data_IF_071315783025
#
_entry.id   IF_071315783025
#
_cell.length_a   1.000
_cell.length_b   1.000
_cell.length_c   1.000
_cell.angle_alpha   90.00
_cell.angle_beta   90.00
_cell.angle_gamma   90.00
#
_symmetry.space_group_name_H-M   'P 1'
#
loop_
_entity.id
_entity.type
_entity.pdbx_description
1 polymer ?
#
# COMPACT_ATOMS: atom_id res chain seq x y z
N UNK A 1 -2.17 -1.88 23.51
CA UNK A 1 -3.10 -1.99 21.46
C UNK A 1 -2.00 -0.70 21.44
N UNK A 2 -1.78 -1.03 20.31
CA UNK A 2 -0.37 -0.32 20.06
C UNK A 2 -0.62 -0.33 18.47
N UNK A 3 -2.02 0.47 17.90
CA UNK A 3 -1.97 0.12 16.31
C UNK A 3 -2.17 1.51 15.48
N UNK A 4 -1.10 2.66 15.54
CA UNK A 4 -1.75 4.05 15.01
C UNK A 4 -0.48 4.97 14.73
N UNK A 5 0.81 4.94 15.26
CA UNK A 5 1.64 5.93 15.51
C UNK A 5 2.86 5.50 14.52
N UNK A 6 2.93 4.69 13.31
CA UNK A 6 3.68 4.53 12.57
C UNK A 6 3.28 5.36 11.36
N UNK A 7 4.22 6.11 11.04
CA UNK A 7 4.83 6.87 9.41
C UNK A 7 4.51 5.40 8.13
N UNK A 8 3.25 5.73 7.16
CA UNK A 8 3.03 5.06 6.57
C UNK A 8 3.76 4.31 5.71
N UNK A 9 5.05 5.40 5.06
CA UNK A 9 6.34 5.04 4.64
C UNK A 9 6.89 3.55 4.84
N UNK A 10 6.81 3.38 6.29
CA UNK A 10 7.64 2.38 6.64
C UNK A 10 6.89 1.23 7.04
N UNK A 11 5.32 1.49 6.39
CA UNK A 11 4.82 -0.30 6.57
C UNK A 11 5.35 -1.36 5.65
N UNK A 12 5.02 -2.60 5.64
CA UNK A 12 4.91 -3.54 4.40
C UNK A 12 3.51 -3.69 3.60
N UNK A 13 3.49 -3.93 2.75
CA UNK A 13 2.19 -4.25 1.57
C UNK A 13 1.17 -4.41 2.77
N UNK A 14 1.23 -5.68 3.41
CA UNK A 14 0.12 -6.54 4.30
C UNK A 14 -0.40 -5.40 5.32
N UNK A 15 0.38 -5.03 5.93
CA UNK A 15 0.17 -4.04 6.98
C UNK A 15 -0.52 -2.51 6.50
N UNK A 16 -0.06 -2.13 5.24
CA UNK A 16 -0.68 -0.81 4.89
C UNK A 16 -2.10 -0.98 4.18
N UNK A 17 -1.86 -2.56 3.44
CA UNK A 17 -3.50 -2.78 3.46
C UNK A 17 -4.39 -3.01 4.14
N UNK A 18 -3.85 -4.00 4.79
CA UNK A 18 -5.01 -4.20 6.21
C UNK A 18 -5.38 -3.03 6.85
N UNK A 19 -4.58 -1.81 7.10
CA UNK A 19 -4.82 -0.64 7.99
C UNK A 19 -5.91 0.25 7.09
N UNK A 20 -5.56 0.11 5.59
CA UNK A 20 -6.23 0.28 4.59
C UNK A 20 -8.03 0.61 4.52
N UNK A 21 -8.10 -1.07 4.72
CA UNK A 21 -9.19 -2.34 4.57
C UNK A 21 -10.10 -1.37 5.87
N UNK A 22 -9.27 -1.19 7.68
CA UNK A 22 -9.55 -1.31 8.37
C UNK A 22 -10.12 0.21 8.28
N UNK A 23 -9.63 1.47 7.74
CA UNK A 23 -10.20 2.68 7.63
C UNK A 23 -11.38 2.57 6.42
N UNK A 24 -11.73 1.68 5.62
CA UNK A 24 -12.41 1.58 4.50
C UNK A 24 -13.98 1.32 5.60
N UNK A 25 -13.69 -0.02 6.47
CA UNK A 25 -15.00 -0.07 7.46
C UNK A 25 -15.61 1.09 8.24
N UNK A 26 -14.16 1.49 8.76
CA UNK A 26 -14.70 2.73 9.48
C UNK A 26 -15.64 3.84 9.03
N UNK A 27 -15.03 4.03 7.91
CA UNK A 27 -15.84 5.08 7.00
C UNK A 27 -17.34 4.28 6.58
N UNK A 28 -17.69 3.74 6.31
CA UNK A 28 -18.89 3.02 6.06
C UNK A 28 -19.73 3.42 7.31
N UNK A 29 -19.19 3.04 8.46
CA UNK A 29 -20.45 3.33 9.31
C UNK A 29 -20.59 4.80 9.67
N UNK A 30 -21.68 4.80 9.31
CA UNK A 30 -22.21 6.34 8.88
C UNK A 30 -22.29 7.19 10.17
N UNK A 31 -22.02 7.06 11.29
CA UNK A 31 -22.14 8.07 12.82
C UNK A 31 -20.77 8.44 13.14
N UNK A 32 -19.68 8.41 12.49
CA UNK A 32 -18.66 9.55 12.77
C UNK A 32 -19.23 11.29 12.44
N UNK A 33 -18.26 11.66 13.37
CA UNK A 33 -18.26 13.34 13.02
C UNK A 33 -17.66 13.40 11.47
N UNK A 34 -17.90 14.84 10.99
CA UNK A 34 -16.70 14.93 9.80
C UNK A 34 -15.27 14.98 9.87
N UNK A 35 -14.55 15.74 11.44
CA UNK A 35 -13.12 15.70 11.24
C UNK A 35 -12.85 13.99 11.37
N UNK A 36 -13.37 13.07 11.81
CA UNK A 36 -13.39 12.17 11.79
C UNK A 36 -12.72 11.30 10.70
N UNK A 37 -14.27 11.53 9.76
CA UNK A 37 -14.21 10.67 8.96
C UNK A 37 -12.75 11.40 7.38
N UNK A 38 -12.45 13.04 7.89
CA UNK A 38 -11.84 13.67 6.75
C UNK A 38 -10.31 13.10 7.41
N UNK A 39 -10.28 12.71 8.88
CA UNK A 39 -8.62 12.41 8.96
C UNK A 39 -8.55 10.63 8.39
N UNK A 40 -9.85 10.25 8.73
CA UNK A 40 -9.55 8.88 8.03
C UNK A 40 -9.17 8.89 6.44
N UNK A 41 -10.08 10.00 5.78
CA UNK A 41 -9.79 9.83 4.46
C UNK A 41 -8.41 10.40 4.01
N UNK A 42 -7.56 10.71 4.86
CA UNK A 42 -6.55 12.18 4.54
C UNK A 42 -5.45 10.70 4.97
N UNK A 43 -5.42 9.62 5.62
CA UNK A 43 -4.77 8.41 5.95
C UNK A 43 -4.99 7.40 5.32
N UNK A 44 -6.06 7.31 4.97
CA UNK A 44 -6.61 6.08 3.39
C UNK A 44 -5.96 6.71 2.11
N UNK A 45 -5.70 8.08 1.73
CA UNK A 45 -5.53 8.45 0.77
C UNK A 45 -3.43 7.96 0.40
N UNK A 46 -3.05 8.16 2.12
CA UNK A 46 -1.69 7.90 1.94
C UNK A 46 -1.49 6.51 1.91
N UNK A 47 -1.74 5.81 2.53
CA UNK A 47 -1.85 4.15 2.53
C UNK A 47 -2.08 3.79 1.36
N UNK A 48 -2.71 4.15 0.67
CA UNK A 48 -3.46 3.55 -1.29
C UNK A 48 -2.18 4.00 -1.85
N UNK A 49 -1.71 5.32 -1.85
CA UNK A 49 -0.49 5.96 -2.48
C UNK A 49 0.55 4.87 -2.21
N UNK A 50 0.89 4.50 -0.98
CA UNK A 50 1.87 3.66 -0.65
C UNK A 50 2.41 2.02 -1.30
N UNK A 51 0.57 1.67 -0.78
CA UNK A 51 0.25 0.24 -1.33
C UNK A 51 0.93 -0.23 -3.02
N UNK A 52 -0.08 0.94 -3.75
CA UNK A 52 0.45 1.41 -5.32
C UNK A 52 2.14 1.25 -5.51
N UNK A 53 2.88 2.06 -4.58
CA UNK A 53 4.54 2.67 -4.79
C UNK A 53 5.10 1.20 -4.77
N UNK A 54 4.53 0.18 -3.23
CA UNK A 54 4.84 -1.17 -3.26
C UNK A 54 4.64 -2.11 -4.58
N UNK A 55 3.48 -2.21 -5.18
CA UNK A 55 3.42 -3.07 -6.05
C UNK A 55 4.32 -2.71 -7.64
N UNK A 56 4.17 -1.20 -8.05
CA UNK A 56 5.07 -0.71 -8.73
C UNK A 56 6.47 -1.36 -8.41
N UNK A 57 6.87 -0.66 -7.37
CA UNK A 57 8.69 -1.58 -7.48
C UNK A 57 8.41 -3.31 -7.52
N UNK A 58 7.79 -3.85 -7.34
CA UNK A 58 7.16 -5.30 -6.79
C UNK A 58 7.52 -6.00 -8.47
N UNK A 59 6.87 -4.95 -9.76
CA UNK A 59 6.29 -4.76 -11.16
C UNK A 59 7.98 -4.86 -11.17
N UNK A 60 8.92 -3.90 -11.12
CA UNK A 60 9.48 -3.22 -11.70
C UNK A 60 10.50 -4.61 -11.77
N UNK A 61 11.04 -4.99 -10.05
CA UNK A 61 11.70 -5.96 -10.02
C UNK A 61 11.53 -7.62 -11.34
N UNK A 62 10.28 -7.82 -11.10
CA UNK A 62 9.92 -8.89 -12.08
C UNK A 62 10.18 -8.74 -13.47
N UNK A 63 10.14 -7.28 -14.22
CA UNK A 63 10.39 -7.33 -15.36
C UNK A 63 11.87 -6.84 -15.28
N UNK A 64 12.91 -6.53 -14.61
CA UNK A 64 14.34 -6.11 -14.49
C UNK A 64 14.70 -8.13 -14.58
N UNK A 65 14.05 -9.20 -13.81
CA UNK A 65 14.52 -10.27 -13.75
C UNK A 65 14.27 -10.69 -15.12
N UNK A 66 13.50 -10.90 -15.80
CA UNK A 66 12.47 -11.39 -17.29
C UNK A 66 13.69 -10.73 -18.11
N UNK A 67 14.41 -9.65 -18.07
CA UNK A 67 14.71 -8.98 -19.25
C UNK A 67 16.35 -9.90 -18.72
N UNK A 68 17.17 -9.79 -17.56
CA UNK A 68 18.06 -10.38 -17.59
C UNK A 68 18.15 -11.80 -17.91
N UNK A 69 17.05 -12.79 -18.14
CA UNK A 69 16.90 -13.82 -17.57
C UNK A 69 17.18 -14.28 -19.51
N UNK A 70 16.43 -13.20 -20.38
CA UNK A 70 16.28 -13.03 -22.33
C UNK A 70 17.51 -12.94 -22.47
N UNK A 71 18.66 -12.58 -21.58
CA UNK A 71 19.66 -11.75 -21.99
C UNK A 71 20.98 -13.35 -22.13
N UNK A 72 20.89 -14.43 -20.98
CA UNK A 72 21.20 -15.80 -21.46
C UNK A 72 21.13 -16.47 -21.40
N UNK A 73 20.03 -17.14 -22.77
CA UNK A 73 19.59 -17.80 -23.76
C UNK A 73 19.70 -17.34 -25.10
N UNK A 74 20.80 -16.80 -25.83
CA UNK A 74 21.19 -16.32 -26.50
C UNK A 74 22.96 -17.20 -26.83
N UNK A 75 23.43 -17.77 -26.36
CA UNK A 75 24.63 -19.08 -26.81
C UNK A 75 24.21 -20.37 -26.98
N UNK A 76 23.39 -20.47 -27.96
CA UNK A 76 23.98 -21.77 -28.88
C UNK A 76 23.56 -21.55 -30.35
#
# INVERSE_FOLDING_TARGET
MAKTDKTPLALTYEQAFSELESIVEAMENQQQPLDETMKLFERGQILSQHCTSLLDNAELRIKELNTSKSSLDKED
#
